data_IF_931104368478
#
_entry.id   IF_931104368478
#
_cell.length_a   1.000
_cell.length_b   1.000
_cell.length_c   1.000
_cell.angle_alpha   90.00
_cell.angle_beta   90.00
_cell.angle_gamma   90.00
#
_symmetry.space_group_name_H-M   'P 1'
#
loop_
_entity.id
_entity.type
_entity.pdbx_description
1 polymer ?
#
# COMPACT_ATOMS: atom_id res chain seq x y z
N UNK A 1 -4.91 -8.49 22.69
CA UNK A 1 -6.07 -7.55 21.97
C UNK A 1 -5.63 -6.09 22.03
N UNK A 2 -4.63 -5.30 21.20
CA UNK A 2 -3.65 -4.28 21.38
C UNK A 2 -5.25 -3.36 20.96
N UNK A 3 -5.48 -2.45 21.91
CA UNK A 3 -6.29 -1.32 21.87
C UNK A 3 -5.58 -0.35 20.77
N UNK A 4 -6.23 -0.59 19.66
CA UNK A 4 -5.22 0.56 18.48
C UNK A 4 -6.20 2.26 18.57
N UNK A 5 -5.28 3.13 19.17
CA UNK A 5 -6.40 4.50 19.08
C UNK A 5 -6.14 5.07 17.82
N UNK A 6 -7.40 4.76 17.32
CA UNK A 6 -6.85 5.43 16.14
C UNK A 6 -6.79 7.31 15.99
N UNK A 7 -7.05 7.86 16.78
CA UNK A 7 -6.26 9.37 17.10
C UNK A 7 -5.18 9.53 16.71
N UNK A 8 -4.47 8.78 17.42
CA UNK A 8 -2.88 8.67 17.15
C UNK A 8 -2.47 7.68 16.07
N UNK A 9 -2.71 7.05 15.77
CA UNK A 9 -2.71 6.57 14.20
C UNK A 9 -3.02 8.14 13.05
N UNK A 10 -3.87 8.57 13.29
CA UNK A 10 -4.67 9.48 12.65
C UNK A 10 -3.54 10.96 12.80
N UNK A 11 -3.53 11.01 13.81
CA UNK A 11 -2.05 11.96 13.88
C UNK A 11 -0.62 11.79 13.30
N UNK A 12 -0.56 10.44 13.53
CA UNK A 12 1.14 9.97 12.80
C UNK A 12 0.52 10.03 11.47
N UNK A 13 -0.27 9.08 11.07
CA UNK A 13 -0.65 9.62 9.17
C UNK A 13 -0.45 11.14 8.78
N UNK A 14 -1.22 11.88 9.75
CA UNK A 14 -1.31 13.32 9.30
C UNK A 14 0.55 13.95 9.56
N UNK A 15 1.56 13.66 10.57
CA UNK A 15 2.55 13.95 11.10
C UNK A 15 3.81 13.02 9.54
N UNK A 16 3.61 11.83 9.30
CA UNK A 16 4.02 11.19 7.97
C UNK A 16 4.11 12.16 6.89
N UNK A 17 4.65 13.10 6.57
CA UNK A 17 5.26 14.30 5.84
C UNK A 17 4.48 14.23 4.65
N UNK A 18 3.25 14.79 5.02
CA UNK A 18 2.47 15.67 3.60
C UNK A 18 2.71 16.09 2.84
N UNK A 19 3.32 15.83 1.46
CA UNK A 19 3.45 16.81 0.46
C UNK A 19 4.31 17.48 0.16
N UNK A 20 4.97 18.13 1.11
CA UNK A 20 6.40 19.33 0.83
C UNK A 20 7.03 19.44 -0.56
N UNK A 21 7.23 18.01 -0.89
CA UNK A 21 7.70 17.58 -2.58
C UNK A 21 6.78 17.37 -3.42
N UNK A 22 5.80 16.91 -3.15
CA UNK A 22 4.23 17.24 -4.63
C UNK A 22 3.28 17.99 -4.55
N UNK A 23 3.67 19.18 -3.40
CA UNK A 23 2.83 20.02 -3.40
C UNK A 23 1.27 19.90 -3.41
N UNK A 24 0.27 20.75 -3.66
CA UNK A 24 -0.86 20.78 -3.64
C UNK A 24 -1.19 19.53 -4.93
N UNK A 25 -1.91 18.00 -4.37
CA UNK A 25 -2.41 17.26 -5.79
C UNK A 25 -3.65 17.27 -5.65
N UNK A 26 -4.37 18.05 -5.51
CA UNK A 26 -5.91 17.86 -5.10
C UNK A 26 -6.35 18.02 -6.21
N UNK A 27 -6.02 18.83 -7.01
CA UNK A 27 -6.42 19.27 -8.53
C UNK A 27 -5.96 18.26 -9.99
N UNK A 28 -5.01 17.33 -9.23
CA UNK A 28 -4.20 16.46 -10.53
C UNK A 28 -5.12 15.52 -10.71
N UNK A 29 -5.09 15.44 -12.31
CA UNK A 29 -5.29 14.26 -12.49
C UNK A 29 -4.37 12.47 -11.88
N UNK A 30 -4.44 11.57 -11.98
CA UNK A 30 -3.93 10.25 -12.14
C UNK A 30 -2.97 10.61 -12.41
N UNK A 31 -2.68 10.73 -14.18
CA UNK A 31 -1.67 10.62 -14.81
C UNK A 31 -0.44 11.97 -14.46
N UNK A 32 -0.94 12.80 -14.06
CA UNK A 32 -0.36 13.91 -13.79
C UNK A 32 0.47 13.68 -12.36
N UNK A 33 -0.52 13.06 -11.44
CA UNK A 33 0.52 12.74 -10.41
C UNK A 33 1.22 11.67 -10.01
N UNK A 34 1.34 10.38 -11.24
CA UNK A 34 2.67 9.74 -11.48
C UNK A 34 3.62 10.66 -12.13
N UNK A 35 3.42 11.32 -13.35
CA UNK A 35 4.59 12.12 -13.82
C UNK A 35 5.49 12.79 -12.84
N UNK A 36 4.84 13.76 -11.73
CA UNK A 36 4.81 14.17 -10.55
C UNK A 36 6.21 13.36 -9.34
N UNK A 37 5.15 12.26 -9.20
CA UNK A 37 5.82 11.34 -8.60
C UNK A 37 7.03 10.49 -8.67
N UNK A 38 6.89 10.38 -10.02
CA UNK A 38 8.20 9.80 -10.89
C UNK A 38 9.36 10.56 -10.91
N UNK A 39 8.97 11.82 -10.68
CA UNK A 39 10.13 13.05 -10.74
C UNK A 39 10.85 13.01 -9.23
N UNK A 40 10.01 12.35 -8.21
CA UNK A 40 10.91 12.56 -6.91
C UNK A 40 11.01 11.10 -6.65
N UNK A 41 10.51 9.89 -7.06
CA UNK A 41 11.52 8.64 -7.50
C UNK A 41 12.77 8.75 -7.70
N UNK A 42 13.62 9.80 -7.25
CA UNK A 42 14.87 9.32 -8.07
C UNK A 42 15.78 8.71 -7.55
N UNK A 43 15.69 7.34 -6.69
CA UNK A 43 16.16 6.53 -6.23
C UNK A 43 17.45 7.48 -5.34
N UNK A 44 17.16 8.69 -4.98
CA UNK A 44 18.78 9.19 -4.28
C UNK A 44 18.34 9.08 -2.59
N UNK A 45 19.34 7.92 -1.99
CA UNK A 45 19.05 7.77 -1.08
C UNK A 45 19.00 8.66 -0.03
N UNK A 46 20.26 9.68 0.17
CA UNK A 46 19.87 11.03 0.96
C UNK A 46 18.44 11.48 0.77
N UNK A 47 17.32 11.23 0.23
CA UNK A 47 16.38 12.00 0.14
C UNK A 47 15.24 11.33 -0.23
N UNK A 48 14.98 10.21 0.56
CA UNK A 48 14.45 8.95 0.40
C UNK A 48 12.38 9.65 0.47
N UNK A 49 11.89 8.79 -0.36
CA UNK A 49 10.22 9.50 -0.44
C UNK A 49 9.51 8.59 0.67
N UNK A 50 10.23 7.59 1.26
CA UNK A 50 9.46 7.17 2.53
C UNK A 50 10.93 7.42 4.11
N UNK A 51 10.08 7.55 5.32
CA UNK A 51 11.08 7.20 6.43
C UNK A 51 10.91 6.02 6.59
N UNK A 52 11.95 5.31 5.65
CA UNK A 52 12.04 3.43 5.94
C UNK A 52 11.95 3.02 7.42
N UNK A 53 12.95 3.93 8.36
CA UNK A 53 12.92 3.48 9.85
C UNK A 53 11.61 3.50 10.42
N UNK A 54 10.92 4.44 10.24
CA UNK A 54 9.28 4.41 10.85
C UNK A 54 7.81 3.43 9.98
N UNK A 55 8.20 2.71 8.78
CA UNK A 55 7.36 1.83 8.00
C UNK A 55 7.05 1.01 9.11
N UNK A 56 6.03 0.95 9.50
CA UNK A 56 5.35 -0.14 10.53
C UNK A 56 4.71 -0.93 9.44
N UNK A 57 4.75 -2.41 9.76
CA UNK A 57 3.71 -3.43 9.20
C UNK A 57 2.44 -3.47 9.45
N UNK A 58 1.84 -2.69 10.71
CA UNK A 58 0.15 -2.45 10.96
C UNK A 58 -0.07 -1.19 10.21
N UNK A 59 0.43 -0.41 9.82
CA UNK A 59 0.22 1.02 9.04
C UNK A 59 0.19 0.89 7.62
N UNK A 60 1.15 0.04 7.48
CA UNK A 60 1.26 -0.40 5.69
C UNK A 60 -0.19 -1.59 5.47
N UNK A 61 -0.09 -2.34 6.74
CA UNK A 61 -1.52 -3.52 6.53
C UNK A 61 -2.62 -2.85 6.74
N UNK A 62 -2.98 -1.71 7.41
CA UNK A 62 -4.29 -0.58 7.59
C UNK A 62 -4.50 0.05 6.24
N UNK A 63 -3.29 0.95 5.70
CA UNK A 63 -3.19 1.81 4.53
C UNK A 63 -3.94 0.73 3.19
N UNK A 64 -3.55 -0.71 3.05
CA UNK A 64 -3.73 -1.40 2.15
C UNK A 64 -5.42 -1.71 1.89
N UNK A 65 -6.14 -1.55 3.24
CA UNK A 65 -7.71 -2.13 4.05
C UNK A 65 -8.47 -0.59 3.69
N UNK A 66 -7.66 0.57 3.16
CA UNK A 66 -8.28 1.83 2.39
C UNK A 66 -8.31 1.86 1.11
N UNK A 67 -7.68 0.80 0.22
CA UNK A 67 -7.36 0.56 -1.03
C UNK A 67 -8.84 0.40 -1.37
N UNK A 68 -9.55 1.00 -2.40
CA UNK A 68 -11.04 0.12 -3.05
C UNK A 68 -10.60 0.34 -4.64
N UNK A 69 -11.33 -0.06 -5.27
CA UNK A 69 -11.74 -0.21 -6.67
C UNK A 69 -12.45 0.97 -6.78
N UNK A 70 -12.41 1.99 -7.91
CA UNK A 70 -13.17 2.67 -8.74
C UNK A 70 -14.73 2.94 -8.69
N UNK A 71 -14.89 1.56 -8.37
CA UNK A 71 -16.22 0.91 -8.41
C UNK A 71 -16.77 1.00 -6.79
N UNK A 72 -15.82 0.83 -6.09
CA UNK A 72 -15.61 1.05 -4.17
C UNK A 72 -15.63 -0.54 -4.19
N UNK A 73 -15.61 -1.11 -5.00
CA UNK A 73 -15.17 -2.51 -4.39
C UNK A 73 -13.68 -2.89 -4.20
N UNK A 74 -13.53 -3.98 -3.10
CA UNK A 74 -12.39 -4.80 -2.63
C UNK A 74 -11.02 -4.71 -3.69
N UNK A 75 -10.16 -4.60 -3.60
CA UNK A 75 -9.14 -4.83 -4.65
C UNK A 75 -8.99 -6.68 -4.33
N UNK A 76 -8.26 -6.97 -5.29
CA UNK A 76 -7.79 -8.48 -5.38
C UNK A 76 -7.20 -9.15 -4.89
N UNK A 77 -6.57 -9.88 -4.22
CA UNK A 77 -5.29 -10.79 -3.70
C UNK A 77 -3.86 -10.09 -4.24
N UNK A 78 -4.18 -10.26 -5.68
CA UNK A 78 -3.32 -10.35 -6.86
C UNK A 78 -2.98 -8.55 -6.49
N UNK A 79 -3.79 -7.77 -6.67
CA UNK A 79 -3.63 -6.13 -6.44
C UNK A 79 -2.75 -5.98 -5.08
N UNK A 80 -3.58 -6.51 -3.92
CA UNK A 80 -2.61 -6.02 -2.96
C UNK A 80 -1.42 -6.87 -2.60
N UNK A 81 -1.06 -8.07 -3.44
CA UNK A 81 0.38 -8.35 -3.82
C UNK A 81 0.84 -7.53 -4.33
N UNK A 82 0.63 -6.74 -5.18
CA UNK A 82 1.52 -5.91 -5.95
C UNK A 82 1.81 -4.74 -5.15
N UNK A 83 0.98 -4.38 -4.20
CA UNK A 83 1.47 -3.56 -3.01
C UNK A 83 2.29 -3.54 -2.38
N UNK A 84 2.47 -5.13 -2.19
CA UNK A 84 3.41 -5.49 -1.31
C UNK A 84 5.11 -5.86 -2.01
N UNK A 85 4.83 -5.93 -3.00
CA UNK A 85 5.77 -6.14 -3.62
C UNK A 85 6.31 -4.90 -4.19
N UNK A 86 5.51 -3.53 -4.63
CA UNK A 86 5.87 -2.28 -4.35
C UNK A 86 6.86 -1.84 -3.34
N UNK A 87 6.53 -1.39 -2.19
CA UNK A 87 7.14 -1.43 -1.00
C UNK A 87 8.41 -2.04 -0.85
N UNK A 88 8.61 -3.50 -1.39
CA UNK A 88 10.20 -4.18 -0.87
C UNK A 88 10.63 -3.55 -2.39
N UNK A 89 10.41 -3.35 -3.33
CA UNK A 89 11.11 -2.65 -4.39
C UNK A 89 11.72 -1.16 -3.90
N UNK A 90 10.96 -0.55 -2.87
CA UNK A 90 11.00 0.30 -2.75
C UNK A 90 12.25 0.80 -1.66
N UNK A 91 12.30 0.02 -0.91
CA UNK A 91 13.37 -0.14 0.43
C UNK A 91 15.13 -1.17 -0.62
N UNK A 92 14.83 -1.60 -1.89
CA UNK A 92 15.44 -1.92 -2.67
C UNK A 92 16.16 -0.86 -3.23
N UNK A 93 15.09 0.07 -4.24
CA UNK A 93 15.88 0.97 -4.90
C UNK A 93 16.48 1.96 -4.47
N UNK A 94 16.45 2.22 -2.73
CA UNK A 94 17.04 3.17 -1.80
C UNK A 94 17.97 2.93 -1.26
N UNK A 95 18.22 1.09 -1.41
CA UNK A 95 19.51 0.92 -0.79
C UNK A 95 19.37 0.64 0.81
N UNK A 96 18.04 0.43 0.90
CA UNK A 96 17.76 0.10 2.44
C UNK A 96 17.17 -1.32 2.72
N UNK A 97 18.04 -2.14 3.52
CA UNK A 97 16.99 -3.64 4.04
C UNK A 97 15.63 -3.47 4.70
N UNK A 98 15.16 -4.38 4.01
CA UNK A 98 14.06 -4.76 5.46
C UNK A 98 13.61 -5.44 6.48
N UNK A 99 13.83 -4.72 6.99
CA UNK A 99 13.67 -5.41 8.98
C UNK A 99 12.95 -6.29 8.79
N UNK A 100 13.75 -7.80 9.19
CA UNK A 100 13.67 -9.27 9.05
C UNK A 100 12.26 -9.80 9.51
N UNK A 101 11.83 -8.61 11.13
CA UNK A 101 10.81 -8.99 11.30
C UNK A 101 9.30 -8.41 10.67
N UNK A 102 9.72 -7.30 9.93
CA UNK A 102 8.76 -6.81 9.01
C UNK A 102 8.40 -7.58 7.91
N UNK A 103 9.64 -8.05 7.21
CA UNK A 103 9.36 -9.39 5.70
C UNK A 103 8.26 -10.38 6.35
N UNK A 104 8.74 -10.87 7.57
CA UNK A 104 8.12 -12.32 8.16
C UNK A 104 6.64 -11.81 8.42
N UNK A 105 6.31 -10.79 9.33
CA UNK A 105 4.88 -9.88 9.31
C UNK A 105 4.09 -9.59 7.44
N UNK A 106 4.78 -9.41 7.05
CA UNK A 106 4.06 -8.81 5.65
C UNK A 106 3.54 -10.46 5.26
N UNK A 107 4.50 -11.17 5.13
CA UNK A 107 4.55 -12.83 4.81
C UNK A 107 3.26 -13.57 5.64
N UNK A 108 3.31 -13.38 6.70
CA UNK A 108 2.12 -14.07 7.58
C UNK A 108 1.08 -13.46 7.24
N UNK A 109 0.85 -12.51 7.48
CA UNK A 109 -0.42 -11.26 6.92
C UNK A 109 -0.90 -11.65 5.64
N UNK A 110 0.00 -11.25 4.72
CA UNK A 110 -0.45 -11.45 3.05
C UNK A 110 -0.88 -13.63 3.20
N UNK A 111 -0.81 -14.57 3.83
CA UNK A 111 -0.88 -15.58 4.05
C UNK A 111 -2.64 -16.06 4.74
N UNK A 112 -2.71 -14.90 5.67
CA UNK A 112 -3.79 -14.97 6.40
C UNK A 112 -4.73 -14.46 5.28
N UNK A 113 -4.50 -13.02 5.02
CA UNK A 113 -5.52 -12.65 3.93
C UNK A 113 -6.02 -13.12 2.72
N UNK A 114 -5.06 -14.06 2.11
CA UNK A 114 -5.25 -14.90 0.86
C UNK A 114 -6.39 -16.07 1.44
N UNK A 115 -5.91 -16.89 2.73
CA UNK A 115 -7.05 -17.70 3.13
C UNK A 115 -8.38 -17.28 3.35
N UNK A 116 -8.70 -16.23 3.94
CA UNK A 116 -9.34 -15.25 4.24
C UNK A 116 -10.20 -14.98 2.79
N UNK A 117 -9.56 -14.83 2.14
CA UNK A 117 -10.26 -14.74 0.36
C UNK A 117 -10.63 -15.46 0.45
N UNK A 118 -10.27 -16.70 0.44
CA UNK A 118 -10.57 -18.15 -0.26
C UNK A 118 -11.57 -18.62 0.49
N UNK A 119 -11.65 -18.29 1.55
CA UNK A 119 -12.84 -18.97 2.77
C UNK A 119 -13.89 -17.74 2.28
N UNK A 120 -13.96 -16.55 2.41
CA UNK A 120 -15.20 -15.73 1.88
C UNK A 120 -15.89 -16.01 0.53
N UNK A 121 -14.97 -16.50 -0.49
CA UNK A 121 -15.30 -16.91 -1.64
C UNK A 121 -16.02 -17.78 -2.01
N UNK A 122 -15.65 -19.00 -0.75
CA UNK A 122 -15.90 -20.39 -0.93
C UNK A 122 -17.80 -20.19 -0.20
N UNK A 123 -17.74 -19.18 0.69
CA UNK A 123 -19.25 -19.10 1.29
C UNK A 123 -20.04 -17.88 0.68
N UNK A 124 -19.52 -17.62 -0.64
CA UNK A 124 -20.31 -16.93 -1.36
C UNK A 124 -20.43 -15.48 -1.30
N UNK A 125 -19.46 -15.19 -0.07
CA UNK A 125 -19.67 -13.59 0.38
C UNK A 125 -18.51 -12.48 -0.26
N UNK A 126 -17.97 -13.22 -1.34
CA UNK A 126 -16.98 -12.82 -2.28
C UNK A 126 -17.21 -13.28 -3.62
N UNK A 127 -17.33 -12.58 -4.91
CA UNK A 127 -17.69 -13.46 -6.37
C UNK A 127 -16.20 -13.51 -6.58
N UNK A 128 -15.95 -15.28 -6.61
CA UNK A 128 -14.84 -15.84 -6.84
C UNK A 128 -14.00 -15.39 -8.30
N UNK A 129 -14.00 -14.49 -8.89
CA UNK A 129 -13.13 -13.83 -9.79
C UNK A 129 -11.72 -14.53 -10.18
N UNK A 130 -11.80 -15.29 -10.42
CA UNK A 130 -10.75 -16.47 -10.91
C UNK A 130 -10.14 -15.93 -11.80
N UNK A 131 -9.36 -14.83 -12.07
CA UNK A 131 -8.88 -14.17 -13.25
C UNK A 131 -8.36 -12.89 -12.55
N UNK A 132 -7.25 -12.09 -13.59
CA UNK A 132 -6.82 -10.89 -13.66
C UNK A 132 -7.72 -9.66 -14.10
N UNK A 133 -8.39 -9.25 -12.91
CA UNK A 133 -8.86 -8.08 -13.08
C UNK A 133 -8.28 -7.54 -14.95
N UNK A 134 -8.90 -7.37 -15.28
CA UNK A 134 -8.13 -6.49 -16.51
C UNK A 134 -8.21 -5.09 -15.64
N UNK A 135 -7.12 -4.42 -15.44
CA UNK A 135 -6.78 -3.05 -15.14
C UNK A 135 -7.50 -2.36 -15.86
N UNK A 136 -8.80 -1.26 -15.56
CA UNK A 136 -9.35 -0.50 -16.56
C UNK A 136 -8.38 0.50 -16.28
N UNK A 137 -7.64 0.64 -17.75
CA UNK A 137 -7.11 2.13 -18.03
C UNK A 137 -8.23 3.24 -18.38
N UNK A 138 -8.87 4.01 -17.94
CA UNK A 138 -9.63 5.07 -19.17
C UNK A 138 -8.38 5.78 -19.31
N UNK A 139 -8.18 6.12 -20.58
CA UNK A 139 -7.18 6.93 -21.37
C UNK A 139 -6.73 8.17 -20.78
#
# INVERSE_FOLDING_TARGET
>A
MVDVDFDVLEKQVTEIQRNKKLGDVSILTVKQLRKRLKAVLDRNPENPPLLFDDVQTSVFGAWLFTLEKPDGGCLSYAALNTHKVGLFNLYRDYGREIPPTMEKELHKYFKGLKRQMVKAAAQGEISAKTGKDPFSFEL
#
